data_IF_764869896559
#
_entry.id   IF_764869896559
#
_cell.length_a   1.000
_cell.length_b   1.000
_cell.length_c   1.000
_cell.angle_alpha   90.00
_cell.angle_beta   90.00
_cell.angle_gamma   90.00
#
_symmetry.space_group_name_H-M   'P 1'
#
loop_
_entity.id
_entity.type
_entity.pdbx_description
1 polymer ?
#
# COMPACT_ATOMS: atom_id res chain seq x y z
N UNK A 1 3.59 -9.59 -29.24
CA UNK A 1 4.85 -9.73 -28.06
C UNK A 1 4.01 -9.07 -27.13
N UNK A 2 3.39 -10.29 -26.32
CA UNK A 2 2.82 -9.44 -24.94
C UNK A 2 4.39 -9.66 -24.12
N UNK A 3 4.13 -7.86 -23.80
CA UNK A 3 5.25 -6.97 -23.06
C UNK A 3 5.56 -8.00 -21.19
N UNK A 4 5.94 -9.09 -21.11
CA UNK A 4 6.54 -9.63 -19.73
C UNK A 4 6.42 -8.73 -19.05
N UNK A 5 4.86 -8.50 -18.41
CA UNK A 5 4.73 -6.93 -16.99
C UNK A 5 6.21 -8.06 -16.10
N UNK A 6 6.75 -7.23 -15.37
CA UNK A 6 7.59 -7.32 -14.27
C UNK A 6 6.49 -7.54 -13.13
N UNK A 7 6.37 -8.88 -12.05
CA UNK A 7 5.86 -8.66 -10.95
C UNK A 7 6.24 -7.34 -10.04
N UNK A 8 5.43 -6.62 -9.50
CA UNK A 8 5.73 -5.83 -8.35
C UNK A 8 6.25 -6.16 -6.96
N UNK A 9 7.32 -5.76 -6.83
CA UNK A 9 8.37 -5.88 -5.21
C UNK A 9 7.71 -5.63 -4.04
N UNK A 10 6.95 -6.77 -3.56
CA UNK A 10 6.38 -6.35 -1.96
C UNK A 10 7.33 -6.49 -1.07
N UNK A 11 7.37 -5.74 -0.55
CA UNK A 11 8.17 -6.04 1.03
C UNK A 11 7.63 -6.24 2.52
N UNK A 12 7.19 -7.22 3.04
CA UNK A 12 7.18 -7.72 4.24
C UNK A 12 7.62 -6.91 5.64
N UNK A 13 7.15 -6.51 6.09
CA UNK A 13 7.18 -5.90 7.48
C UNK A 13 6.80 -6.43 8.43
N UNK A 14 7.23 -7.14 9.17
CA UNK A 14 6.76 -8.13 10.67
C UNK A 14 7.52 -8.34 12.06
N UNK A 15 6.93 -8.30 13.04
CA UNK A 15 7.45 -8.72 13.97
C UNK A 15 7.62 -10.51 13.86
N UNK A 16 8.71 -11.00 14.52
CA UNK A 16 9.02 -12.59 14.65
C UNK A 16 7.81 -13.44 15.25
N UNK A 17 7.14 -12.71 15.97
CA UNK A 17 6.24 -13.17 16.89
C UNK A 17 5.07 -13.00 16.17
N UNK A 18 4.91 -12.69 14.87
CA UNK A 18 3.68 -12.51 14.36
C UNK A 18 3.52 -13.42 12.99
N UNK A 19 4.74 -14.36 12.89
CA UNK A 19 5.03 -15.53 11.87
C UNK A 19 3.88 -16.27 11.50
N UNK A 20 3.33 -16.47 12.27
CA UNK A 20 2.25 -17.58 11.73
C UNK A 20 1.39 -16.95 11.11
N UNK A 21 0.94 -15.57 11.27
CA UNK A 21 -0.31 -14.96 10.80
C UNK A 21 0.30 -14.23 9.33
N UNK A 22 1.97 -13.67 9.25
CA UNK A 22 2.41 -13.67 8.29
C UNK A 22 2.53 -15.32 7.33
N UNK A 23 2.97 -16.24 7.66
CA UNK A 23 3.05 -17.26 6.92
C UNK A 23 1.37 -17.31 6.35
N UNK A 24 0.07 -17.28 7.08
CA UNK A 24 -1.03 -17.48 6.59
C UNK A 24 -1.60 -16.45 5.17
N UNK A 25 -1.28 -15.00 5.65
CA UNK A 25 -1.27 -13.99 4.61
C UNK A 25 -0.92 -14.71 3.44
N UNK A 26 0.35 -14.84 3.58
CA UNK A 26 1.42 -15.17 2.48
C UNK A 26 0.36 -16.30 1.68
N UNK A 27 -0.15 -17.30 2.37
CA UNK A 27 -1.55 -18.44 1.76
C UNK A 27 -1.65 -17.77 0.67
N UNK A 28 -2.73 -16.72 1.26
CA UNK A 28 -3.79 -15.90 0.68
C UNK A 28 -3.31 -15.22 -0.59
N UNK A 29 -1.86 -14.72 -0.13
CA UNK A 29 -1.24 -13.87 -1.39
C UNK A 29 -1.12 -14.71 -2.94
N UNK A 30 -1.35 -15.72 -2.83
CA UNK A 30 0.02 -17.03 -3.21
C UNK A 30 -0.57 -16.90 -4.58
N UNK A 31 -2.10 -16.47 -4.74
CA UNK A 31 -2.75 -16.27 -6.77
C UNK A 31 -2.30 -15.39 -7.14
N UNK A 32 -1.84 -13.74 -6.40
CA UNK A 32 -1.41 -13.01 -6.68
C UNK A 32 0.49 -13.25 -7.35
N UNK A 33 0.83 -13.91 -6.63
CA UNK A 33 2.29 -14.75 -6.78
C UNK A 33 2.30 -15.35 -8.25
N UNK A 34 1.07 -16.94 -7.79
CA UNK A 34 1.62 -17.87 -9.30
C UNK A 34 1.11 -16.96 -10.39
N UNK A 35 0.21 -15.65 -10.73
CA UNK A 35 -0.28 -14.76 -11.30
C UNK A 35 1.14 -13.75 -11.94
N UNK A 36 2.12 -14.07 -11.36
CA UNK A 36 3.37 -13.38 -11.62
C UNK A 36 2.86 -11.24 -11.22
N UNK A 37 1.66 -11.26 -10.60
CA UNK A 37 1.32 -9.63 -10.45
C UNK A 37 2.37 -9.41 -9.29
N UNK A 38 3.25 -10.10 -8.58
CA UNK A 38 3.74 -9.49 -7.17
C UNK A 38 4.75 -10.46 -6.87
N UNK A 39 5.97 -10.44 -7.04
CA UNK A 39 6.66 -10.60 -5.98
C UNK A 39 7.49 -10.29 -4.22
N UNK A 40 7.39 -11.08 -3.54
CA UNK A 40 7.43 -10.74 -2.23
C UNK A 40 8.70 -11.09 -1.30
N UNK A 41 9.20 -10.18 -0.81
CA UNK A 41 10.61 -10.31 -0.01
C UNK A 41 10.22 -9.95 1.54
N UNK A 42 10.73 -10.48 2.23
CA UNK A 42 10.79 -10.67 4.06
C UNK A 42 12.33 -10.89 4.70
N UNK A 43 12.70 -10.75 5.44
CA UNK A 43 13.63 -10.77 6.39
C UNK A 43 14.61 -12.37 6.48
N UNK A 44 13.25 -13.48 6.34
CA UNK A 44 13.80 -14.77 6.08
C UNK A 44 13.96 -15.56 5.26
N UNK A 45 14.33 -14.16 3.99
CA UNK A 45 14.67 -14.78 2.31
C UNK A 45 16.12 -14.22 2.62
N UNK A 46 17.28 -13.57 3.91
CA UNK A 46 18.70 -13.28 3.58
C UNK A 46 19.47 -14.35 3.79
N UNK A 47 20.23 -13.95 2.58
CA UNK A 47 21.41 -15.21 2.80
C UNK A 47 22.03 -15.36 3.99
N UNK A 48 22.34 -16.56 4.78
CA UNK A 48 24.09 -16.62 5.50
C UNK A 48 24.95 -15.91 5.01
N UNK A 49 25.79 -14.98 5.76
CA UNK A 49 26.73 -14.47 5.48
C UNK A 49 26.60 -12.99 4.90
N UNK A 50 25.19 -12.84 4.99
CA UNK A 50 24.96 -11.51 4.49
C UNK A 50 24.95 -10.26 5.56
N UNK A 51 25.07 -8.86 5.51
CA UNK A 51 24.66 -7.91 6.39
C UNK A 51 23.40 -8.11 6.34
N UNK A 52 22.95 -8.01 7.51
CA UNK A 52 21.17 -8.00 7.55
C UNK A 52 20.42 -6.92 6.89
N UNK A 53 21.03 -5.84 8.19
CA UNK A 53 20.69 -4.39 7.49
C UNK A 53 20.49 -3.38 6.61
N UNK A 54 21.70 -4.10 5.52
CA UNK A 54 21.61 -3.37 4.37
C UNK A 54 21.19 -4.75 3.20
N UNK A 55 20.86 -5.81 3.47
CA UNK A 55 19.87 -6.40 2.65
C UNK A 55 18.14 -6.38 2.55
N UNK A 56 17.83 -5.87 3.93
CA UNK A 56 16.58 -5.08 4.19
C UNK A 56 16.91 -3.83 3.73
N UNK A 57 17.09 -3.00 4.18
CA UNK A 57 17.28 -1.60 3.07
C UNK A 57 17.42 -1.27 1.48
N UNK A 58 18.12 -2.56 0.85
CA UNK A 58 18.44 -2.47 -0.26
C UNK A 58 16.44 -3.33 -0.95
N UNK A 59 15.93 -3.85 -0.34
CA UNK A 59 15.02 -4.88 -0.36
C UNK A 59 13.83 -4.11 -0.55
N UNK A 60 13.58 -2.96 0.70
CA UNK A 60 13.17 -2.18 0.70
C UNK A 60 12.66 -0.75 0.13
N UNK A 61 13.77 -0.29 -0.35
CA UNK A 61 14.07 0.21 -1.15
C UNK A 61 13.86 0.08 -3.26
N UNK A 62 14.31 -1.26 -2.74
CA UNK A 62 13.64 -1.68 -4.42
C UNK A 62 12.02 -1.89 -4.39
N UNK A 63 11.71 -1.96 -3.38
CA UNK A 63 9.75 -2.58 -3.20
C UNK A 63 9.03 -1.14 -3.72
N UNK A 64 8.04 -1.53 -4.77
CA UNK A 64 7.19 -0.86 -5.50
C UNK A 64 5.79 -1.00 -3.63
N UNK A 65 5.38 -2.12 -3.28
CA UNK A 65 4.48 -1.86 -2.15
C UNK A 65 5.42 -2.03 -0.64
N UNK A 66 4.38 -1.75 0.27
CA UNK A 66 5.64 -2.46 1.52
C UNK A 66 3.74 -2.86 2.49
N UNK A 67 4.19 -4.16 2.89
CA UNK A 67 2.90 -4.18 4.27
C UNK A 67 3.76 -4.19 5.43
N UNK A 68 3.03 -3.60 6.09
CA UNK A 68 3.39 -3.27 7.30
C UNK A 68 2.27 -4.28 8.13
N UNK A 69 2.97 -5.21 8.50
CA UNK A 69 1.90 -6.39 9.44
C UNK A 69 2.17 -5.74 11.37
N UNK A 70 0.78 -4.89 11.97
CA UNK A 70 0.53 -4.36 12.73
C UNK A 70 -0.05 -5.43 14.04
N UNK A 71 1.20 -5.08 14.60
CA UNK A 71 0.63 -5.76 16.44
C UNK A 71 1.26 -5.29 17.59
N UNK A 72 1.36 -5.27 18.67
CA UNK A 72 1.74 -4.14 19.65
C UNK A 72 3.25 -5.13 19.53
N UNK A 73 3.47 -6.18 19.36
CA UNK A 73 5.23 -6.62 19.25
C UNK A 73 6.04 -5.99 18.12
N UNK A 74 4.90 -5.70 16.83
CA UNK A 74 5.62 -5.08 15.68
C UNK A 74 5.93 -3.61 16.44
N UNK A 75 4.95 -3.01 17.20
CA UNK A 75 5.44 -1.45 17.33
C UNK A 75 6.66 -1.16 18.57
N UNK A 76 6.77 -2.13 19.00
CA UNK A 76 7.84 -2.51 20.44
C UNK A 76 9.08 -3.02 19.69
N UNK A 77 9.41 -3.44 18.67
CA UNK A 77 10.13 -4.26 18.01
C UNK A 77 10.86 -2.76 17.48
N UNK A 78 12.43 -2.43 18.03
CA UNK A 78 13.29 -0.92 17.57
C UNK A 78 13.40 -0.91 15.87
N UNK A 79 13.54 -2.39 15.88
CA UNK A 79 13.81 -2.56 14.39
C UNK A 79 13.04 -2.71 13.52
N UNK A 80 11.69 -3.17 13.10
CA UNK A 80 10.70 -2.69 12.59
C UNK A 80 9.72 -1.35 12.94
N UNK A 81 9.95 -0.97 14.02
CA UNK A 81 9.41 0.46 14.20
C UNK A 81 9.86 1.70 13.99
N UNK A 82 11.22 1.62 13.73
CA UNK A 82 12.20 2.79 14.53
C UNK A 82 12.80 2.91 12.68
N UNK A 83 13.05 1.33 11.82
CA UNK A 83 13.97 1.67 10.58
C UNK A 83 13.47 1.27 9.06
N UNK A 84 12.66 -0.20 9.52
CA UNK A 84 11.27 -0.42 8.25
C UNK A 84 10.51 0.76 8.21
N UNK A 85 9.62 1.22 9.18
CA UNK A 85 8.61 1.86 8.86
C UNK A 85 8.90 3.01 8.80
N UNK A 86 9.79 4.00 9.34
CA UNK A 86 10.17 5.00 9.02
C UNK A 86 10.74 5.02 7.77
N UNK A 87 12.04 4.71 7.40
CA UNK A 87 12.29 4.55 5.55
C UNK A 87 11.39 4.22 4.51
N UNK A 88 10.01 3.13 4.99
CA UNK A 88 9.28 3.14 4.17
C UNK A 88 8.43 4.37 4.52
N UNK A 89 7.56 4.94 5.45
CA UNK A 89 7.33 6.42 5.33
C UNK A 89 7.45 7.22 4.58
N UNK A 90 9.57 7.30 4.76
CA UNK A 90 10.13 8.62 3.90
C UNK A 90 9.80 8.17 2.38
N UNK A 91 9.93 7.23 1.81
CA UNK A 91 9.82 6.91 0.33
C UNK A 91 8.51 6.79 0.11
N UNK A 92 7.49 6.26 0.95
CA UNK A 92 6.08 7.11 0.53
C UNK A 92 5.79 8.26 0.29
N UNK A 93 6.88 9.55 1.40
CA UNK A 93 6.29 10.99 0.85
C UNK A 93 6.92 10.86 -0.16
N UNK A 94 8.22 10.63 -0.85
CA UNK A 94 8.79 11.22 -2.11
C UNK A 94 7.86 9.87 -3.15
N UNK A 95 6.70 9.68 -2.53
CA UNK A 95 6.16 8.69 -4.13
C UNK A 95 6.75 7.37 -4.65
N UNK A 96 7.61 6.94 -4.58
CA UNK A 96 8.55 5.66 -4.89
C UNK A 96 7.68 4.47 -4.64
N UNK A 97 6.84 4.07 -3.04
CA UNK A 97 6.15 3.35 -3.12
C UNK A 97 4.92 3.81 -2.28
N UNK A 98 4.12 2.59 -2.19
CA UNK A 98 2.71 2.14 -1.20
C UNK A 98 2.68 1.88 -0.20
N UNK A 99 2.97 1.98 0.83
CA UNK A 99 2.78 1.52 2.33
C UNK A 99 0.93 0.89 2.63
N UNK A 100 0.87 -0.14 2.96
CA UNK A 100 -0.22 -0.88 3.71
C UNK A 100 -0.39 -1.19 4.40
N UNK A 101 -0.61 -0.36 5.87
CA UNK A 101 -0.75 -1.29 7.20
C UNK A 101 -1.76 -1.99 7.32
N UNK A 102 -1.39 -3.40 7.88
CA UNK A 102 -2.11 -4.15 7.88
C UNK A 102 -1.98 -4.76 9.51
N UNK A 103 -3.51 -4.38 10.09
CA UNK A 103 -4.29 -4.85 11.46
C UNK A 103 -3.27 -6.64 11.72
N UNK A 104 -2.77 -7.45 12.30
CA UNK A 104 -2.96 -8.39 12.06
C UNK A 104 -3.20 -8.72 13.74
N UNK A 105 -2.79 -7.83 14.90
CA UNK A 105 -3.53 -7.97 16.08
C UNK A 105 -3.80 -6.47 16.67
N UNK A 106 -5.25 -6.45 17.05
CA UNK A 106 -5.24 -5.50 17.83
C UNK A 106 -4.11 -4.38 19.14
N UNK A 107 -4.01 -3.27 18.72
CA UNK A 107 -3.35 -2.33 18.53
C UNK A 107 -3.49 -0.92 18.33
N UNK A 108 -3.16 -0.13 19.77
CA UNK A 108 -3.30 1.58 19.52
C UNK A 108 -2.38 1.99 18.59
N UNK A 109 -2.93 2.51 17.11
CA UNK A 109 -2.11 3.91 16.61
C UNK A 109 -1.86 5.00 16.65
N UNK A 110 -2.93 5.82 17.86
CA UNK A 110 -3.01 7.29 17.28
C UNK A 110 -1.24 7.58 18.08
N UNK A 111 -1.31 8.57 17.60
CA UNK A 111 0.10 9.51 17.28
C UNK A 111 1.47 9.05 16.53
N UNK A 112 0.87 7.31 15.91
CA UNK A 112 2.26 6.82 14.95
C UNK A 112 1.75 7.40 13.50
N UNK A 113 2.99 7.40 12.79
CA UNK A 113 3.37 7.78 11.29
C UNK A 113 2.17 6.98 10.45
N UNK A 114 1.50 6.15 11.13
CA UNK A 114 0.58 5.41 10.20
C UNK A 114 -0.90 5.35 10.59
N UNK A 115 -0.85 6.08 11.85
CA UNK A 115 -2.52 6.35 12.42
C UNK A 115 -3.49 6.62 11.12
N UNK A 116 -2.85 7.72 9.80
CA UNK A 116 -3.62 8.89 9.18
C UNK A 116 -4.33 7.72 7.61
N UNK A 117 -3.07 6.52 7.94
CA UNK A 117 -3.44 5.52 6.64
C UNK A 117 -4.35 4.67 6.58
N UNK A 118 -4.99 4.71 5.86
CA UNK A 118 -6.14 3.44 5.74
C UNK A 118 -5.30 1.90 5.83
N UNK A 119 -6.14 0.92 6.45
CA UNK A 119 -5.10 -0.56 7.08
C UNK A 119 -6.25 -1.44 6.58
N UNK A 120 -5.68 -2.45 6.32
CA UNK A 120 -6.72 -3.73 6.62
C UNK A 120 -6.58 -4.66 7.28
N UNK A 121 -7.59 -5.68 6.97
CA UNK A 121 -8.61 -5.42 6.76
C UNK A 121 -9.04 -4.04 6.64
N UNK A 122 -10.46 -4.12 6.28
CA UNK A 122 -11.48 -2.67 6.30
C UNK A 122 -12.17 -2.46 7.75
N UNK A 123 -12.69 -1.22 8.35
CA UNK A 123 -13.01 -0.98 9.04
C UNK A 123 -11.46 -0.93 10.76
N UNK A 124 -10.26 -1.06 10.34
CA UNK A 124 -9.11 -1.32 10.76
C UNK A 124 -9.16 -2.51 12.29
N UNK A 125 -9.82 -3.61 11.79
CA UNK A 125 -10.43 -4.43 12.39
C UNK A 125 -9.48 -5.36 12.46
N UNK A 126 -8.59 -5.64 13.67
CA UNK A 126 -7.89 -7.16 13.48
C UNK A 126 -7.76 -7.89 13.35
N UNK A 127 -7.08 -9.04 12.09
CA UNK A 127 -7.38 -10.53 11.75
C UNK A 127 -7.58 -11.09 12.90
N UNK A 128 -7.31 -10.91 14.04
CA UNK A 128 -7.63 -11.86 15.37
C UNK A 128 -8.91 -11.98 16.09
N UNK A 129 -9.74 -10.47 15.72
CA UNK A 129 -10.79 -10.04 16.22
C UNK A 129 -11.86 -10.71 15.57
N UNK A 130 -11.30 -10.98 14.29
CA UNK A 130 -12.40 -11.74 13.46
C UNK A 130 -12.57 -13.41 13.78
N UNK A 131 -13.58 -13.91 13.44
CA UNK A 131 -14.10 -14.98 14.07
C UNK A 131 -13.95 -16.16 13.05
N UNK A 132 -13.36 -15.86 11.93
CA UNK A 132 -12.06 -16.78 11.18
C UNK A 132 -11.44 -15.69 10.18
N UNK A 133 -10.09 -16.11 10.98
CA UNK A 133 -9.11 -15.55 10.45
C UNK A 133 -8.99 -15.70 8.50
N UNK A 134 -9.03 -16.64 8.04
CA UNK A 134 -9.26 -16.77 6.72
C UNK A 134 -9.93 -15.86 5.86
N UNK A 135 -10.97 -15.78 6.45
CA UNK A 135 -12.14 -14.73 6.05
C UNK A 135 -11.32 -12.96 6.15
N UNK A 136 -10.80 -12.87 7.12
CA UNK A 136 -10.09 -11.18 7.25
C UNK A 136 -8.86 -11.65 6.00
N UNK A 137 -8.33 -12.30 5.98
CA UNK A 137 -6.97 -12.78 5.41
C UNK A 137 -7.46 -12.54 3.88
N UNK A 138 -8.40 -13.16 3.66
CA UNK A 138 -8.94 -13.10 2.35
C UNK A 138 -9.54 -11.63 2.00
N UNK A 139 -9.86 -11.07 3.02
CA UNK A 139 -9.95 -9.43 2.77
C UNK A 139 -9.14 -8.48 2.39
N UNK A 140 -7.80 -8.85 3.46
CA UNK A 140 -6.50 -8.42 3.44
C UNK A 140 -6.14 -8.61 1.46
N UNK A 141 -6.26 -10.02 1.04
CA UNK A 141 -5.54 -10.14 -0.17
C UNK A 141 -6.35 -9.42 -1.31
N UNK A 142 -7.37 -9.28 -1.20
CA UNK A 142 -8.13 -8.49 -1.84
C UNK A 142 -7.67 -7.02 -1.94
N UNK A 143 -7.85 -6.02 -0.53
CA UNK A 143 -7.47 -5.26 -0.81
C UNK A 143 -5.81 -5.11 -1.64
N UNK A 144 -5.03 -5.71 -1.48
CA UNK A 144 -3.70 -6.05 -1.92
C UNK A 144 -3.35 -5.94 -3.86
N UNK A 145 -5.01 -6.62 -3.70
CA UNK A 145 -5.22 -6.81 -5.18
C UNK A 145 -5.50 -5.85 -6.08
N UNK A 146 -6.84 -4.70 -5.04
CA UNK A 146 -6.86 -3.56 -5.79
C UNK A 146 -5.67 -2.84 -5.92
N UNK A 147 -5.13 -2.64 -5.18
CA UNK A 147 -3.49 -1.55 -5.11
C UNK A 147 -2.95 -2.41 -6.34
N UNK A 148 -2.85 -3.32 -6.08
CA UNK A 148 -1.92 -4.23 -7.87
C UNK A 148 -2.54 -3.66 -8.90
N UNK A 149 -3.42 -3.78 -9.42
CA UNK A 149 -4.16 -3.39 -10.49
C UNK A 149 -4.34 -2.32 -10.58
N UNK A 150 -4.22 -1.13 -9.38
CA UNK A 150 -4.58 0.07 -9.78
C UNK A 150 -3.02 0.25 -10.58
N UNK A 151 -1.61 0.04 -9.67
CA UNK A 151 -0.70 0.24 -10.73
C UNK A 151 -0.33 0.04 -11.93
N UNK A 152 -0.82 -1.39 -12.25
CA UNK A 152 -0.53 -1.84 -13.67
C UNK A 152 -1.58 -1.02 -14.44
N UNK A 153 -3.00 -0.41 -14.32
CA UNK A 153 -3.80 0.63 -15.04
C UNK A 153 -2.77 1.60 -15.15
N UNK A 154 -2.10 2.28 -14.07
CA UNK A 154 -1.10 3.21 -14.26
C UNK A 154 -0.01 3.23 -15.37
N UNK A 155 0.48 2.19 -15.32
CA UNK A 155 1.74 1.78 -16.30
C UNK A 155 0.84 1.95 -17.97
N UNK A 156 -0.08 1.54 -17.87
CA UNK A 156 -0.51 1.58 -19.17
C UNK A 156 -1.30 2.46 -20.06
N UNK A 157 -1.80 3.23 -18.83
CA UNK A 157 -2.31 4.33 -19.69
C UNK A 157 -1.53 5.81 -19.08
N UNK A 158 -0.94 5.53 -18.49
CA UNK A 158 0.09 6.97 -18.12
C UNK A 158 1.31 6.84 -19.45
N UNK A 159 1.49 6.04 -20.88
CA UNK A 159 2.33 6.23 -21.84
C UNK A 159 1.76 6.65 -22.98
N UNK A 160 0.00 7.14 -22.42
CA UNK A 160 -0.62 7.59 -23.85
C UNK A 160 -1.07 8.87 -23.46
N UNK A 161 -0.42 9.66 -24.39
CA UNK A 161 -0.11 11.50 -24.60
C UNK A 161 -1.52 11.41 -25.03
N UNK A 162 -2.79 11.98 -24.25
CA UNK A 162 -3.89 12.66 -25.16
C UNK A 162 -3.65 13.29 -25.71
N UNK A 163 -4.28 13.10 -26.91
CA UNK A 163 -4.12 14.31 -27.87
C UNK A 163 -4.89 14.96 -27.92
N UNK A 164 -4.67 16.54 -27.34
CA UNK A 164 -5.82 18.09 -26.81
C UNK A 164 -6.53 17.82 -28.10
N UNK A 165 -7.77 17.24 -28.26
CA UNK A 165 -8.95 17.37 -29.25
C UNK A 165 -9.67 19.22 -28.40
N UNK A 166 -9.65 20.09 -28.60
CA UNK A 166 -10.57 20.93 -28.87
C UNK A 166 -11.79 20.68 -28.89
N UNK A 167 -12.22 21.01 -27.67
CA UNK A 167 -13.78 20.79 -27.82
C UNK A 167 -14.25 22.59 -27.75
N UNK A 168 -14.69 22.79 -28.67
CA UNK A 168 -15.08 24.20 -29.47
C UNK A 168 -16.70 23.92 -28.68
N UNK A 169 -16.81 24.90 -27.62
CA UNK A 169 -18.36 25.10 -26.47
C UNK A 169 -19.70 25.12 -28.00
N UNK A 170 -20.67 24.32 -27.63
CA UNK A 170 -21.97 24.09 -27.90
C UNK A 170 -22.90 24.06 -27.09
N UNK A 171 -23.74 25.06 -26.15
CA UNK A 171 -24.91 25.12 -26.00
C UNK A 171 -25.47 23.32 -24.82
N UNK A 172 -25.60 23.90 -23.65
CA UNK A 172 -26.80 23.84 -22.72
C UNK A 172 -27.84 22.61 -22.59
N UNK A 173 -28.18 22.81 -22.03
CA UNK A 173 -29.49 22.39 -20.32
C UNK A 173 -29.52 21.03 -20.30
N UNK A 174 -29.34 20.49 -18.80
CA UNK A 174 -29.84 20.09 -17.70
C UNK A 174 -30.13 18.37 -17.47
N UNK A 175 -29.51 17.83 -17.10
CA UNK A 175 -30.40 16.98 -15.94
C UNK A 175 -29.28 16.20 -14.83
N UNK A 176 -29.74 16.20 -13.61
CA UNK A 176 -29.03 15.68 -12.32
C UNK A 176 -29.44 14.35 -12.35
N UNK A 177 -27.94 13.27 -11.81
CA UNK A 177 -28.00 12.70 -11.16
C UNK A 177 -26.71 11.94 -10.70
N UNK A 178 -26.06 12.92 -9.83
CA UNK A 178 -25.10 12.23 -9.16
C UNK A 178 -24.88 10.75 -8.32
N UNK A 179 -24.19 9.65 -9.38
CA UNK A 179 -23.84 8.88 -8.24
C UNK A 179 -22.18 9.31 -7.91
N UNK A 180 -22.03 9.30 -6.70
CA UNK A 180 -20.62 9.28 -6.58
C UNK A 180 -20.14 8.07 -5.54
N UNK A 181 -19.48 7.86 -6.76
CA UNK A 181 -18.35 6.67 -6.48
C UNK A 181 -17.01 7.48 -5.19
N UNK A 182 -17.10 7.33 -4.07
CA UNK A 182 -15.66 8.01 -3.69
C UNK A 182 -14.72 6.83 -3.30
N UNK A 183 -14.10 6.67 -3.69
CA UNK A 183 -12.82 5.96 -3.86
C UNK A 183 -11.61 6.38 -5.03
N UNK A 184 -11.15 7.77 -4.62
CA UNK A 184 -9.87 8.37 -4.95
C UNK A 184 -8.62 8.24 -4.42
N UNK A 185 -7.76 7.69 -5.11
CA UNK A 185 -6.42 7.76 -4.81
C UNK A 185 -5.83 8.59 -5.91
N UNK A 186 -5.81 9.80 -5.53
CA UNK A 186 -5.65 10.80 -6.22
C UNK A 186 -3.98 11.05 -5.91
N UNK A 187 -3.24 10.70 -6.99
CA UNK A 187 -2.06 11.07 -7.25
C UNK A 187 -1.74 12.23 -8.36
N UNK A 188 -2.10 12.96 -7.52
CA UNK A 188 -2.08 14.73 -8.18
C UNK A 188 -0.57 15.13 -8.05
N UNK A 189 -0.34 15.24 -9.45
CA UNK A 189 1.04 16.27 -9.87
C UNK A 189 0.20 17.39 -10.48
N UNK A 190 0.05 18.71 -9.11
CA UNK A 190 -0.82 19.77 -9.76
C UNK A 190 -0.33 20.89 -8.97
N UNK A 191 -0.25 22.13 -9.11
CA UNK A 191 0.23 22.81 -8.59
C UNK A 191 -0.39 23.66 -7.97
N UNK A 192 -0.21 24.31 -6.48
CA UNK A 192 -1.34 24.93 -5.84
C UNK A 192 -0.69 26.20 -5.85
N UNK A 193 -1.61 27.13 -6.87
CA UNK A 193 -1.57 28.37 -6.76
C UNK A 193 -2.10 28.92 -5.48
N UNK A 194 -1.27 30.09 -4.38
CA UNK A 194 -1.83 30.30 -2.89
C UNK A 194 -3.16 31.17 -3.34
N UNK A 195 -4.13 30.81 -1.89
CA UNK A 195 -5.36 31.65 -1.65
C UNK A 195 -4.91 32.01 -0.10
N UNK A 196 -4.15 33.01 0.09
CA UNK A 196 -5.04 33.99 1.23
C UNK A 196 -6.14 34.10 2.16
N UNK A 197 -5.98 33.32 3.12
CA UNK A 197 -7.08 33.41 4.14
C UNK A 197 -6.25 34.65 4.93
N UNK A 198 -7.32 35.77 5.16
CA UNK A 198 -7.62 36.72 6.08
C UNK A 198 -8.09 36.37 7.60
N UNK A 199 -8.14 36.27 8.45
CA UNK A 199 -8.56 35.70 9.71
C UNK A 199 -9.11 37.21 10.51
N UNK A 200 -10.25 37.85 10.17
CA UNK A 200 -10.64 38.66 11.20
C UNK A 200 -11.06 38.53 12.81
N UNK A 201 -10.68 38.92 13.19
CA UNK A 201 -11.00 38.95 14.90
C UNK A 201 -12.50 38.75 14.72
#
# INVERSE_FOLDING_TARGET
>A
MQSVQEPLKVFISYSHKDKRLKDKLITHLNSLIRQKYISLWYDNMILPGKEINEEIRQALQGSQIVLLLLSADYLTSNYCYQKEMEEAMNLRKEKKLAVIPIMLRDVDLIGTPIDSIMSLPEDRKAVTQFRNEDAALKNVAEGIRRVVEGWFRERTFGSETIPEKSFSNKNKENNTSAIQNNYGFQFNGSTINGGHFEIKN
#
